data_IF_268257172243
#
_entry.id   IF_268257172243
#
_cell.length_a   1.000
_cell.length_b   1.000
_cell.length_c   1.000
_cell.angle_alpha   90.00
_cell.angle_beta   90.00
_cell.angle_gamma   90.00
#
_symmetry.space_group_name_H-M   'P 1'
#
loop_
_entity.id
_entity.type
_entity.pdbx_description
1 polymer ?
#
# COMPACT_ATOMS: atom_id res chain seq x y z
N UNK A 1 15.35 7.71 -12.52
CA UNK A 1 14.16 8.61 -13.09
C UNK A 1 13.06 8.64 -12.68
N UNK A 2 12.32 9.98 -11.94
CA UNK A 2 11.14 9.75 -11.68
C UNK A 2 10.17 10.04 -12.98
N UNK A 3 8.94 9.64 -13.20
CA UNK A 3 8.28 9.34 -14.17
C UNK A 3 7.59 10.23 -13.90
N UNK A 4 7.23 11.56 -12.73
CA UNK A 4 6.46 12.50 -13.04
C UNK A 4 7.53 13.67 -13.99
N UNK A 5 8.86 13.67 -13.44
CA UNK A 5 10.02 14.32 -14.45
C UNK A 5 10.06 13.73 -15.58
N UNK A 6 9.85 12.99 -16.12
CA UNK A 6 9.77 12.88 -17.67
C UNK A 6 8.88 12.86 -17.96
N UNK A 7 7.83 13.38 -17.52
CA UNK A 7 6.21 13.64 -17.77
C UNK A 7 5.83 14.99 -18.01
N UNK A 8 6.98 15.34 -17.13
CA UNK A 8 7.18 17.25 -17.35
C UNK A 8 6.09 17.80 -16.30
N UNK A 9 5.89 16.31 -15.26
CA UNK A 9 4.90 17.14 -14.24
C UNK A 9 5.91 18.14 -13.16
N UNK A 10 6.35 19.17 -12.56
CA UNK A 10 6.94 19.73 -11.83
C UNK A 10 5.95 20.42 -10.28
N UNK A 11 6.87 20.47 -9.41
CA UNK A 11 6.29 21.23 -8.15
C UNK A 11 6.86 22.33 -8.69
N UNK A 12 5.92 23.11 -7.91
CA UNK A 12 5.98 24.68 -7.54
C UNK A 12 7.02 25.07 -7.67
N UNK A 13 8.16 26.25 -8.31
CA UNK A 13 8.92 26.51 -8.14
C UNK A 13 10.35 25.91 -9.03
N UNK A 14 10.17 24.56 -9.50
CA UNK A 14 10.86 23.89 -10.65
C UNK A 14 10.65 23.74 -11.46
N UNK A 15 11.35 24.25 -12.28
CA UNK A 15 11.52 24.48 -13.65
C UNK A 15 12.28 23.79 -14.83
N UNK A 16 12.60 22.68 -14.46
CA UNK A 16 13.50 22.01 -15.21
C UNK A 16 13.05 20.71 -16.02
N UNK A 17 12.93 20.43 -16.29
CA UNK A 17 12.46 19.44 -17.31
C UNK A 17 13.34 18.20 -17.92
N UNK A 18 12.86 16.67 -18.47
CA UNK A 18 13.81 15.72 -19.08
C UNK A 18 13.79 16.41 -20.28
N UNK A 19 15.11 16.12 -20.98
CA UNK A 19 15.73 16.86 -21.91
C UNK A 19 15.68 15.30 -22.88
N UNK A 20 16.01 15.15 -24.03
CA UNK A 20 16.52 13.69 -24.68
C UNK A 20 17.75 13.32 -24.61
N UNK A 21 18.21 14.03 -24.15
CA UNK A 21 20.07 13.51 -23.80
C UNK A 21 20.06 12.94 -22.14
N UNK A 22 19.30 13.85 -21.65
CA UNK A 22 19.13 12.99 -20.41
C UNK A 22 19.17 11.87 -20.24
N UNK A 23 17.93 11.38 -21.22
CA UNK A 23 16.95 10.12 -20.87
C UNK A 23 18.06 9.01 -21.61
N UNK A 24 18.83 9.57 -23.08
CA UNK A 24 19.87 9.06 -23.64
C UNK A 24 20.88 8.32 -22.44
N UNK A 25 21.73 9.55 -21.92
CA UNK A 25 22.62 9.43 -20.94
C UNK A 25 22.15 8.31 -20.05
N UNK A 26 21.52 8.25 -19.17
CA UNK A 26 20.68 7.68 -17.90
C UNK A 26 20.38 6.63 -18.12
N UNK A 27 20.38 5.77 -19.61
CA UNK A 27 19.40 4.45 -19.81
C UNK A 27 21.13 4.33 -20.55
N UNK A 28 21.74 4.31 -20.51
CA UNK A 28 22.71 3.83 -21.32
C UNK A 28 22.61 3.95 -23.03
N UNK A 29 21.85 4.82 -23.59
CA UNK A 29 21.57 5.16 -25.02
C UNK A 29 20.25 3.76 -25.31
N UNK A 30 19.60 3.26 -24.31
CA UNK A 30 18.97 2.51 -24.73
C UNK A 30 17.57 3.28 -25.01
N UNK A 31 16.98 4.55 -24.88
CA UNK A 31 16.02 5.59 -25.00
C UNK A 31 16.57 6.38 -25.94
N UNK A 32 16.79 6.87 -27.10
CA UNK A 32 17.51 7.81 -28.05
C UNK A 32 16.41 8.94 -28.67
N UNK A 33 16.18 10.20 -28.77
CA UNK A 33 15.71 10.70 -29.42
C UNK A 33 14.07 11.11 -28.91
N UNK A 34 14.12 11.03 -27.63
CA UNK A 34 13.01 10.81 -27.12
C UNK A 34 12.12 12.21 -27.26
N UNK A 35 10.53 11.96 -27.59
CA UNK A 35 9.90 13.60 -27.80
C UNK A 35 9.07 13.73 -26.68
N UNK A 36 9.42 14.86 -26.03
CA UNK A 36 9.16 15.07 -24.67
C UNK A 36 8.54 16.21 -24.28
N UNK A 37 7.65 16.47 -23.11
CA UNK A 37 7.17 18.46 -22.92
C UNK A 37 8.22 18.90 -22.77
N UNK A 38 8.14 20.12 -23.39
CA UNK A 38 8.99 21.21 -23.72
C UNK A 38 9.38 22.29 -22.44
N UNK A 39 7.49 22.29 -21.92
CA UNK A 39 6.91 23.37 -21.01
C UNK A 39 6.44 22.48 -19.97
N UNK A 40 6.93 22.86 -18.35
CA UNK A 40 6.30 22.09 -17.42
C UNK A 40 4.84 22.70 -17.12
N UNK A 41 4.29 21.41 -17.27
CA UNK A 41 2.92 21.34 -16.65
C UNK A 41 2.62 21.74 -14.56
N UNK A 42 2.09 23.12 -14.92
CA UNK A 42 2.01 22.75 -13.08
C UNK A 42 1.00 21.62 -12.15
N UNK A 43 1.29 21.27 -11.64
CA UNK A 43 0.03 20.49 -10.79
C UNK A 43 -0.99 22.04 -9.98
N UNK A 44 -1.88 21.86 -11.11
CA UNK A 44 -3.06 22.15 -10.37
C UNK A 44 -3.92 21.61 -9.64
N UNK A 45 -4.20 21.23 -8.89
CA UNK A 45 -5.03 20.45 -7.75
C UNK A 45 -6.05 21.49 -7.25
N UNK A 46 -7.28 21.66 -7.78
CA UNK A 46 -8.38 22.22 -7.50
C UNK A 46 -9.37 21.81 -6.40
N UNK A 47 -9.17 20.30 -5.91
CA UNK A 47 -9.43 19.62 -5.00
C UNK A 47 -9.54 19.68 -3.93
N UNK A 48 -10.41 20.43 -3.33
CA UNK A 48 -10.62 20.36 -1.37
C UNK A 48 -10.73 18.87 -0.97
N UNK A 49 -9.23 18.23 -0.30
CA UNK A 49 -9.13 17.39 0.04
C UNK A 49 -9.34 17.52 1.33
N UNK A 50 -10.71 16.55 2.15
CA UNK A 50 -10.47 16.77 3.07
C UNK A 50 -10.35 15.22 3.77
N UNK A 51 -9.15 15.29 4.57
CA UNK A 51 -8.83 14.34 5.33
C UNK A 51 -9.98 14.21 6.24
N UNK A 52 -10.82 13.00 6.26
CA UNK A 52 -11.41 12.56 7.57
C UNK A 52 -10.30 11.73 8.45
N UNK A 53 -10.43 12.43 9.34
CA UNK A 53 -9.72 11.39 10.47
C UNK A 53 -10.13 10.36 10.84
N UNK A 54 -9.15 9.15 11.10
CA UNK A 54 -9.46 8.19 11.22
C UNK A 54 -10.26 8.01 12.31
N UNK A 55 -11.42 7.20 12.72
CA UNK A 55 -11.89 7.14 14.49
C UNK A 55 -11.14 5.63 14.29
N UNK A 56 -10.02 5.86 15.28
CA UNK A 56 -9.44 4.79 15.84
C UNK A 56 -9.98 4.37 16.90
N UNK A 57 -10.81 3.17 16.77
CA UNK A 57 -11.73 3.18 17.71
C UNK A 57 -11.25 1.53 18.57
N UNK A 58 -10.32 2.16 19.71
CA UNK A 58 -9.88 1.98 20.30
C UNK A 58 -11.54 0.97 21.34
N UNK A 59 -11.23 -0.25 20.61
CA UNK A 59 -12.45 -1.39 21.58
C UNK A 59 -11.02 -1.83 21.67
N UNK A 60 -11.63 -1.52 23.44
CA UNK A 60 -10.44 -2.52 24.65
C UNK A 60 -11.00 -3.87 24.25
N UNK A 61 -11.68 -4.71 23.53
CA UNK A 61 -11.62 -5.90 23.24
C UNK A 61 -10.62 -6.34 22.53
N UNK A 62 -9.74 -7.41 23.02
CA UNK A 62 -8.42 -8.13 22.52
C UNK A 62 -8.61 -8.88 21.43
N UNK A 63 -8.29 -8.13 20.11
CA UNK A 63 -8.27 -9.05 19.25
C UNK A 63 -7.38 -10.00 19.06
N UNK A 64 -7.60 -11.51 18.89
CA UNK A 64 -6.67 -12.47 18.54
C UNK A 64 -5.74 -12.50 17.79
N UNK A 65 -6.02 -11.63 16.33
CA UNK A 65 -5.65 -11.80 15.22
C UNK A 65 -5.34 -10.43 14.85
N UNK A 66 -4.07 -9.96 14.33
CA UNK A 66 -3.41 -8.72 13.23
C UNK A 66 -3.59 -9.45 11.85
N UNK A 67 -4.13 -8.02 11.21
CA UNK A 67 -4.29 -7.98 10.08
C UNK A 67 -2.97 -6.93 9.25
N UNK A 68 -2.17 -7.10 8.24
CA UNK A 68 -0.73 -6.61 7.87
C UNK A 68 -1.03 -6.31 6.48
N UNK A 69 -1.16 -5.47 5.55
CA UNK A 69 -1.59 -5.61 4.56
C UNK A 69 0.02 -5.04 3.70
N UNK A 70 0.16 -5.18 2.41
CA UNK A 70 1.47 -5.36 1.71
C UNK A 70 2.54 -3.70 1.65
N UNK A 71 1.72 -3.18 1.58
CA UNK A 71 2.44 -1.66 2.18
C UNK A 71 2.84 -1.61 3.75
N UNK A 72 2.96 -2.49 4.72
CA UNK A 72 2.87 -2.04 6.32
C UNK A 72 4.11 -3.73 6.74
N UNK A 73 5.04 -3.51 6.42
CA UNK A 73 6.41 -4.29 6.76
C UNK A 73 7.14 -4.03 7.73
N UNK A 74 7.23 -3.07 8.28
CA UNK A 74 7.88 -3.12 9.55
C UNK A 74 6.89 -3.83 10.63
N UNK A 75 6.79 -4.71 11.20
CA UNK A 75 5.74 -5.26 12.02
C UNK A 75 6.20 -5.25 13.47
N UNK A 76 7.63 -5.12 13.45
CA UNK A 76 7.97 -4.92 14.89
C UNK A 76 7.79 -3.96 15.73
N UNK A 77 7.17 -2.52 14.82
CA UNK A 77 6.38 -1.23 15.59
C UNK A 77 5.44 -1.83 16.48
N UNK A 78 4.41 -3.00 16.07
CA UNK A 78 3.34 -3.89 16.94
C UNK A 78 3.74 -4.03 18.51
N UNK A 79 2.60 -4.31 19.41
CA UNK A 79 2.94 -5.16 20.01
C UNK A 79 2.23 -6.40 19.81
N UNK A 80 2.95 -7.08 19.08
CA UNK A 80 2.42 -8.81 18.44
C UNK A 80 2.46 -9.45 19.64
N UNK A 81 2.63 -9.39 20.62
CA UNK A 81 2.88 -10.90 21.43
C UNK A 81 1.05 -10.80 21.77
N UNK A 82 0.33 -10.11 22.35
CA UNK A 82 -1.06 -10.31 22.18
C UNK A 82 -1.89 -10.94 21.14
N UNK A 83 -1.44 -11.06 20.12
CA UNK A 83 -1.86 -11.90 19.04
C UNK A 83 -1.26 -13.08 18.66
N UNK A 84 -2.82 -13.79 18.85
CA UNK A 84 -2.31 -15.33 18.66
C UNK A 84 -2.08 -15.83 16.89
N UNK A 85 -2.35 -14.87 15.99
CA UNK A 85 -1.63 -14.95 14.83
C UNK A 85 -1.66 -13.96 14.14
N UNK A 86 -0.63 -13.41 12.94
CA UNK A 86 -0.85 -12.81 11.92
C UNK A 86 -0.83 -13.22 10.55
N UNK A 87 -2.20 -12.15 9.78
CA UNK A 87 -1.89 -12.39 8.51
C UNK A 87 -1.58 -11.15 8.08
N UNK A 88 -0.70 -11.92 6.71
CA UNK A 88 -0.56 -10.85 6.09
C UNK A 88 -1.13 -11.10 4.72
N UNK A 89 -1.41 -10.14 4.15
CA UNK A 89 -2.76 -9.61 2.85
C UNK A 89 -2.05 -9.08 1.15
N UNK A 90 -1.83 -9.79 0.61
CA UNK A 90 -1.48 -9.64 -0.72
C UNK A 90 -2.37 -9.27 -1.61
N UNK A 91 -3.15 -8.17 -2.20
CA UNK A 91 -3.88 -7.67 -2.92
C UNK A 91 -3.22 -8.28 -4.31
N UNK A 92 -4.50 -9.16 -5.35
CA UNK A 92 -4.04 -9.58 -6.81
C UNK A 92 -4.37 -7.93 -7.54
N UNK A 93 -4.04 -8.46 -8.86
CA UNK A 93 -4.31 -6.84 -9.82
C UNK A 93 -5.62 -6.85 -10.24
N UNK A 94 -6.94 -7.86 -9.72
CA UNK A 94 -8.31 -8.08 -10.36
C UNK A 94 -9.02 -6.95 -10.28
N UNK A 95 -8.81 -6.12 -9.09
CA UNK A 95 -9.72 -5.15 -8.49
C UNK A 95 -8.45 -4.05 -8.12
N UNK A 96 -7.29 -3.97 -8.93
CA UNK A 96 -6.61 -2.62 -8.49
C UNK A 96 -7.22 -1.84 -9.79
N UNK A 97 -6.89 -0.24 -9.11
CA UNK A 97 -7.04 0.71 -10.31
C UNK A 97 -5.67 0.64 -11.15
N UNK A 98 -4.66 1.07 -10.67
CA UNK A 98 -3.12 0.67 -11.12
C UNK A 98 -2.56 -1.06 -11.21
N UNK A 99 -2.36 -1.16 -12.25
CA UNK A 99 -2.27 -2.83 -12.65
C UNK A 99 -0.23 -2.73 -11.99
N UNK A 100 -0.46 -3.85 -11.20
CA UNK A 100 1.28 -3.90 -10.68
C UNK A 100 1.91 -5.01 -11.71
N UNK A 101 3.01 -4.75 -12.57
CA UNK A 101 3.91 -5.48 -12.48
C UNK A 101 4.11 -6.80 -12.11
N UNK A 102 4.24 -8.37 -12.70
CA UNK A 102 4.28 -9.49 -12.20
C UNK A 102 5.32 -9.17 -11.32
N UNK A 103 6.90 -8.79 -11.53
CA UNK A 103 7.91 -8.94 -10.72
C UNK A 103 7.31 -7.95 -9.80
N UNK A 104 6.91 -6.97 -10.02
CA UNK A 104 6.52 -6.10 -8.27
C UNK A 104 5.68 -7.04 -7.54
N UNK A 105 4.54 -7.61 -7.86
CA UNK A 105 4.04 -8.73 -7.14
C UNK A 105 4.72 -9.98 -6.43
N UNK A 106 5.57 -10.43 -7.01
CA UNK A 106 6.53 -11.58 -6.75
C UNK A 106 7.44 -10.82 -5.62
N UNK A 107 7.95 -9.78 -5.92
CA UNK A 107 8.68 -8.75 -4.96
C UNK A 107 8.12 -8.61 -3.17
N UNK A 108 7.05 -8.28 -3.56
CA UNK A 108 5.98 -8.39 -2.19
C UNK A 108 5.92 -9.01 -1.67
N UNK A 109 5.70 -10.57 -2.15
CA UNK A 109 5.24 -11.81 -1.97
C UNK A 109 7.04 -12.32 -1.33
N UNK A 110 7.35 -11.95 -2.06
CA UNK A 110 9.10 -12.31 -1.05
C UNK A 110 9.12 -11.68 -0.06
N UNK A 111 9.18 -10.28 -0.03
CA UNK A 111 9.48 -9.76 1.46
C UNK A 111 7.97 -10.17 2.63
N UNK A 112 7.06 -10.11 2.02
CA UNK A 112 6.29 -11.49 2.93
C UNK A 112 6.53 -12.48 3.10
N UNK A 113 6.90 -13.27 2.81
CA UNK A 113 7.44 -15.13 2.92
C UNK A 113 8.69 -14.66 3.76
N UNK A 114 9.24 -13.63 3.32
CA UNK A 114 11.17 -13.78 4.93
C UNK A 114 10.53 -13.52 5.81
N UNK A 115 9.25 -12.41 5.78
CA UNK A 115 8.80 -11.91 7.42
C UNK A 115 8.04 -13.32 7.93
N UNK A 116 7.23 -14.34 6.91
CA UNK A 116 6.96 -15.69 7.89
C UNK A 116 7.81 -16.09 8.06
N UNK A 117 8.95 -16.50 7.66
CA UNK A 117 9.91 -17.59 7.93
C UNK A 117 11.03 -16.89 9.00
N UNK A 118 10.72 -15.65 9.58
CA UNK A 118 11.42 -15.48 10.84
C UNK A 118 10.80 -16.29 12.25
N UNK A 119 10.42 -17.23 12.23
CA UNK A 119 9.41 -17.90 13.01
C UNK A 119 9.49 -17.17 14.28
N UNK A 120 9.49 -15.98 14.35
CA UNK A 120 9.15 -15.40 15.71
C UNK A 120 7.58 -15.47 16.07
N UNK A 121 6.38 -15.24 15.32
CA UNK A 121 5.29 -15.48 15.09
C UNK A 121 4.32 -16.37 14.47
N UNK A 122 3.32 -16.95 15.05
CA UNK A 122 2.10 -17.09 13.97
C UNK A 122 2.10 -16.97 12.96
N UNK A 123 2.18 -16.84 11.47
CA UNK A 123 1.93 -15.97 10.65
C UNK A 123 1.65 -16.68 9.22
N UNK A 124 0.98 -16.23 8.48
CA UNK A 124 0.10 -16.98 7.15
C UNK A 124 0.31 -15.25 6.26
N UNK A 125 0.24 -15.78 5.15
CA UNK A 125 0.16 -15.15 4.16
C UNK A 125 -1.60 -15.20 3.57
N UNK A 126 -2.35 -14.60 3.03
CA UNK A 126 -3.72 -14.52 2.63
C UNK A 126 -3.49 -13.83 1.28
N UNK A 127 -4.24 -14.45 0.41
CA UNK A 127 -4.31 -13.61 -1.34
C UNK A 127 -6.31 -12.96 -0.71
N UNK A 128 -6.52 -12.60 -1.91
CA UNK A 128 -7.37 -11.31 -1.74
C UNK A 128 -8.81 -12.07 -1.25
N UNK A 129 -9.12 -13.47 -2.32
CA UNK A 129 -10.27 -14.60 -1.56
C UNK A 129 -9.91 -15.16 -0.44
N UNK A 130 -9.07 -15.52 -0.18
CA UNK A 130 -8.69 -16.10 1.51
C UNK A 130 -9.01 -14.80 2.44
N UNK A 131 -8.33 -13.48 2.18
CA UNK A 131 -8.64 -12.64 2.91
C UNK A 131 -10.73 -12.56 3.60
N UNK A 132 -11.02 -12.29 2.38
CA UNK A 132 -12.59 -12.15 1.72
C UNK A 132 -13.41 -13.47 3.17
N UNK A 133 -12.42 -14.66 2.59
CA UNK A 133 -13.36 -15.73 3.23
C UNK A 133 -12.82 -15.56 5.36
N UNK A 134 -11.85 -15.32 5.25
CA UNK A 134 -11.52 -15.22 6.29
C UNK A 134 -12.12 -14.06 7.56
N UNK A 135 -12.58 -12.77 6.86
CA UNK A 135 -13.32 -12.15 7.28
C UNK A 135 -15.09 -12.58 7.80
N UNK A 136 -15.51 -13.30 6.78
CA UNK A 136 -16.97 -13.63 6.61
C UNK A 136 -16.96 -14.80 8.06
N UNK A 137 -15.52 -15.42 8.29
CA UNK A 137 -15.43 -16.46 9.46
C UNK A 137 -15.44 -15.90 11.21
N UNK A 138 -14.84 -14.69 10.86
CA UNK A 138 -14.21 -14.16 11.92
C UNK A 138 -14.60 -12.93 12.58
N UNK A 139 -15.24 -12.99 14.21
CA UNK A 139 -15.99 -12.34 15.03
C UNK A 139 -15.00 -10.84 15.06
N UNK A 140 -13.75 -11.00 15.30
CA UNK A 140 -13.29 -9.38 16.03
C UNK A 140 -11.58 -9.70 15.05
N UNK A 141 -10.91 -8.91 14.70
CA UNK A 141 -10.08 -8.52 14.34
C UNK A 141 -9.20 -7.50 14.28
N UNK A 142 -7.90 -6.95 14.95
CA UNK A 142 -7.12 -5.47 14.42
C UNK A 142 -6.60 -5.67 12.83
N UNK A 143 -6.48 -4.10 12.26
CA UNK A 143 -5.88 -4.07 11.16
C UNK A 143 -5.04 -3.22 11.59
N UNK A 144 -3.65 -3.32 10.68
CA UNK A 144 -2.72 -2.11 11.09
C UNK A 144 -2.81 -1.37 9.80
N UNK A 145 -3.41 0.15 10.47
CA UNK A 145 -3.53 1.16 9.49
C UNK A 145 -3.24 1.08 8.34
N UNK A 146 -3.69 1.12 6.85
CA UNK A 146 -2.60 0.81 5.52
C UNK A 146 -2.68 2.06 5.24
N UNK A 147 -2.76 3.24 5.53
CA UNK A 147 -2.72 4.26 5.29
C UNK A 147 -3.23 5.01 3.92
N UNK A 148 -2.77 4.87 2.95
CA UNK A 148 -4.04 5.34 1.26
C UNK A 148 -3.32 4.37 1.21
N UNK A 149 -3.76 4.47 -0.22
CA UNK A 149 -3.82 3.85 -1.48
C UNK A 149 -4.98 2.64 -1.90
N UNK A 150 -4.66 1.60 -2.87
CA UNK A 150 -5.39 0.47 -3.06
C UNK A 150 -6.23 -0.24 -2.30
N UNK A 151 -4.99 -0.66 -1.25
CA UNK A 151 -5.40 -1.34 -0.05
C UNK A 151 -6.47 -0.84 1.15
N UNK A 152 -6.12 0.52 1.24
CA UNK A 152 -7.59 1.65 2.01
C UNK A 152 -8.48 1.43 1.69
N UNK A 153 -8.48 1.68 0.39
CA UNK A 153 -9.54 1.55 -0.50
C UNK A 153 -10.22 0.06 -0.68
N UNK A 154 -10.08 -0.60 -0.96
CA UNK A 154 -10.46 -2.32 -0.61
C UNK A 154 -10.70 -2.05 0.68
N UNK A 155 -9.79 -2.12 1.61
CA UNK A 155 -10.93 -2.14 2.93
C UNK A 155 -12.54 -1.63 3.48
N UNK A 156 -12.13 -0.69 3.07
CA UNK A 156 -13.06 0.64 2.99
C UNK A 156 -14.31 0.28 2.02
N UNK A 157 -14.39 -0.54 0.96
CA UNK A 157 -15.20 -0.55 0.37
C UNK A 157 -15.95 -2.16 0.86
N UNK A 158 -15.00 -2.85 1.65
CA UNK A 158 -15.47 -4.13 2.70
C UNK A 158 -15.54 -3.74 3.84
N UNK A 159 -15.64 -2.91 4.24
CA UNK A 159 -16.15 -2.32 5.55
C UNK A 159 -17.57 -2.17 5.51
N UNK A 160 -18.04 -1.16 4.61
CA UNK A 160 -19.41 -0.74 3.92
C UNK A 160 -19.89 -1.74 3.27
N UNK A 161 -19.62 -2.73 3.04
CA UNK A 161 -20.75 -4.19 2.32
C UNK A 161 -21.15 -5.13 3.50
N UNK A 162 -19.89 -5.64 4.23
CA UNK A 162 -20.19 -6.32 5.39
C UNK A 162 -20.67 -6.11 6.43
N UNK A 163 -20.72 -4.47 6.49
CA UNK A 163 -20.59 -4.11 7.89
C UNK A 163 -19.63 -4.32 9.14
N UNK A 164 -18.60 -4.44 8.70
CA UNK A 164 -17.49 -4.79 9.50
C UNK A 164 -17.06 -3.85 10.66
N UNK A 165 -16.95 -4.76 11.86
CA UNK A 165 -16.29 -3.47 13.25
C UNK A 165 -15.01 -4.21 13.10
N UNK A 166 -13.91 -3.27 12.45
CA UNK A 166 -12.34 -3.34 11.97
C UNK A 166 -11.58 -2.22 13.63
N UNK A 167 -11.07 -2.41 13.88
CA UNK A 167 -10.07 -1.84 15.44
C UNK A 167 -8.83 -1.47 14.51
N UNK A 168 -8.44 -0.15 13.73
CA UNK A 168 -7.43 -0.13 13.52
C UNK A 168 -6.35 0.38 14.61
N UNK A 169 -4.87 -0.42 14.54
CA UNK A 169 -3.83 0.36 14.86
C UNK A 169 -3.24 1.17 13.96
N UNK A 170 -2.04 2.15 14.98
CA UNK A 170 -0.91 2.39 14.16
C UNK A 170 0.07 1.82 15.15
N UNK A 171 1.38 2.29 14.28
CA UNK A 171 2.73 2.04 15.18
C UNK A 171 2.61 2.94 16.24
N UNK A 172 3.65 2.39 17.35
CA UNK A 172 4.06 3.13 18.65
C UNK A 172 4.74 3.77 18.24
N UNK A 173 4.64 5.19 18.22
CA UNK A 173 5.87 6.23 18.42
C UNK A 173 7.12 5.62 19.46
#
# INVERSE_FOLDING_TARGET
LSWRWVAGIQTKGKNYLAQSWNISKFTNNKYKNVKLNETALPIIDNRNYTISPIQINRNDELSEYLIVFDNEMHIQSFDLKRYKKIYFVLLNNKNRYIKLDSKVLDFKKKIITSQLNNGEFKSELLDENDFINFIEKSISFDVAYPSIGENLSFLKKLIKKKNLKINFITRKE
#
